data_IF_784618731507
#
_entry.id   IF_784618731507
#
_cell.length_a   1.000
_cell.length_b   1.000
_cell.length_c   1.000
_cell.angle_alpha   90.00
_cell.angle_beta   90.00
_cell.angle_gamma   90.00
#
_symmetry.space_group_name_H-M   'P 1'
#
loop_
_entity.id
_entity.type
_entity.pdbx_description
1 polymer ?
#
# COMPACT_ATOMS: atom_id res chain seq x y z
N UNK A 1 13.65 -14.16 8.50
CA UNK A 1 14.46 -13.07 7.99
C UNK A 1 14.20 -11.73 8.74
N UNK A 2 15.20 -11.15 9.47
CA UNK A 2 14.89 -9.67 10.44
C UNK A 2 15.20 -8.51 9.21
N UNK A 3 14.83 -7.54 9.76
CA UNK A 3 15.15 -6.36 9.11
C UNK A 3 16.25 -5.67 8.60
N UNK A 4 16.61 -6.29 9.87
CA UNK A 4 18.17 -6.21 9.48
C UNK A 4 19.04 -6.80 8.15
N UNK A 5 18.53 -7.88 8.19
CA UNK A 5 19.05 -8.80 6.93
C UNK A 5 18.44 -8.27 5.53
N UNK A 6 17.65 -8.39 5.48
CA UNK A 6 16.87 -7.65 4.79
C UNK A 6 17.36 -6.06 3.71
N UNK A 7 17.82 -5.41 4.77
CA UNK A 7 18.51 -3.80 4.83
C UNK A 7 20.10 -4.17 4.19
N UNK A 8 20.63 -5.03 4.96
CA UNK A 8 21.91 -6.12 4.43
C UNK A 8 22.06 -6.45 3.13
N UNK A 9 21.15 -6.70 2.22
CA UNK A 9 21.43 -7.73 1.57
C UNK A 9 20.58 -6.65 0.32
N UNK A 10 19.71 -6.26 0.32
CA UNK A 10 18.53 -5.57 -0.92
C UNK A 10 19.10 -3.71 -0.54
N UNK A 11 19.63 -3.59 0.17
CA UNK A 11 20.03 -2.15 0.80
C UNK A 11 19.48 -1.25 1.29
N UNK A 12 19.09 0.01 1.38
CA UNK A 12 18.29 0.89 1.98
C UNK A 12 17.07 1.37 1.49
N UNK A 13 15.93 0.89 2.03
CA UNK A 13 14.57 0.94 1.33
C UNK A 13 14.29 2.64 1.00
N UNK A 14 13.21 3.06 0.22
CA UNK A 14 13.34 4.36 -0.28
C UNK A 14 12.17 5.05 0.47
N UNK A 15 11.30 4.20 1.31
CA UNK A 15 10.73 4.27 2.33
C UNK A 15 10.74 3.51 3.13
N UNK A 16 10.02 3.76 4.81
CA UNK A 16 9.86 2.95 5.29
C UNK A 16 8.50 3.93 6.77
N UNK A 17 7.47 2.90 6.85
CA UNK A 17 6.69 3.24 7.57
C UNK A 17 6.67 2.44 9.05
N UNK A 18 6.18 3.45 10.49
CA UNK A 18 5.96 2.54 11.46
C UNK A 18 4.32 2.77 12.10
N UNK A 19 4.15 1.85 12.72
CA UNK A 19 2.89 1.87 13.18
C UNK A 19 2.92 0.84 14.57
N UNK A 20 2.22 1.15 15.29
CA UNK A 20 1.96 0.46 17.12
C UNK A 20 0.27 0.44 17.47
N UNK A 21 0.16 -0.74 17.52
CA UNK A 21 -1.27 -1.47 17.39
C UNK A 21 -1.64 -0.32 19.20
N UNK A 22 -2.62 0.20 19.67
CA UNK A 22 -2.83 0.79 20.74
C UNK A 22 -3.39 0.09 21.45
N UNK A 23 -3.89 -1.41 21.73
CA UNK A 23 -4.61 -2.08 22.52
C UNK A 23 -3.71 -2.99 23.07
N UNK A 24 -2.65 -3.87 21.68
CA UNK A 24 -1.58 -5.20 22.20
C UNK A 24 -0.23 -4.11 22.01
N UNK A 25 -0.20 -3.21 22.24
CA UNK A 25 1.48 -2.88 21.86
C UNK A 25 2.06 -2.97 20.78
N UNK A 26 1.60 -3.74 19.59
CA UNK A 26 2.66 -4.93 18.72
C UNK A 26 3.14 -3.92 17.73
N UNK A 27 4.07 -3.48 17.63
CA UNK A 27 4.84 -3.24 16.46
C UNK A 27 4.69 -3.70 15.10
N UNK A 28 4.62 -2.68 14.33
CA UNK A 28 4.82 -2.96 12.76
C UNK A 28 5.53 -2.13 12.05
N UNK A 29 6.48 -2.55 11.49
CA UNK A 29 7.23 -1.85 10.71
C UNK A 29 7.08 -2.44 9.07
N UNK A 30 7.12 -1.04 8.47
CA UNK A 30 7.15 -2.05 6.43
C UNK A 30 8.07 -0.93 5.97
N UNK A 31 8.67 -1.93 5.16
CA UNK A 31 9.69 -1.43 4.49
C UNK A 31 9.01 -1.52 2.88
N UNK A 32 9.32 -0.48 1.70
CA UNK A 32 9.08 0.04 0.78
C UNK A 32 10.40 0.33 -0.06
N UNK A 33 10.40 -0.82 -1.00
CA UNK A 33 11.97 -0.94 -2.01
C UNK A 33 10.66 -0.92 -3.62
N UNK A 34 11.77 0.14 -4.46
CA UNK A 34 10.70 0.42 -5.78
C UNK A 34 12.23 0.02 -6.93
N UNK A 35 11.58 -1.25 -7.62
CA UNK A 35 12.41 -1.80 -8.74
C UNK A 35 12.37 -0.87 -10.20
N UNK A 36 12.80 -0.78 -10.72
CA UNK A 36 12.74 -0.29 -12.14
C UNK A 36 12.50 -1.65 -13.24
N UNK A 37 11.62 -1.42 -13.52
CA UNK A 37 12.13 -2.90 -14.95
C UNK A 37 11.81 -1.93 -16.22
N UNK A 38 12.39 -2.39 -17.11
CA UNK A 38 12.81 -2.13 -18.54
C UNK A 38 11.72 -3.07 -19.49
N UNK A 39 10.40 -3.43 -19.14
CA UNK A 39 9.83 -4.38 -19.88
C UNK A 39 8.56 -3.47 -20.59
N UNK A 40 8.90 -3.62 -21.92
CA UNK A 40 7.81 -2.70 -21.76
C UNK A 40 6.96 -0.87 -22.27
N UNK A 41 8.58 -0.08 -21.41
CA UNK A 41 8.56 0.88 -21.09
C UNK A 41 8.87 1.35 -19.87
N UNK A 42 8.90 2.40 -19.64
CA UNK A 42 9.85 3.02 -17.99
C UNK A 42 8.51 2.37 -16.88
N UNK A 43 8.59 1.26 -15.87
CA UNK A 43 7.17 0.54 -15.18
C UNK A 43 8.34 0.56 -14.03
N UNK A 44 7.25 0.80 -12.99
CA UNK A 44 8.19 0.39 -11.81
C UNK A 44 6.92 -0.12 -10.28
N UNK A 45 8.10 -1.20 -10.23
CA UNK A 45 7.13 -2.20 -9.13
C UNK A 45 7.78 -1.66 -7.81
N UNK A 46 6.27 -1.30 -6.98
CA UNK A 46 6.98 -1.35 -5.42
C UNK A 46 6.93 -2.61 -4.62
N UNK A 47 8.07 -3.34 -3.44
CA UNK A 47 7.77 -4.28 -2.98
C UNK A 47 7.70 -3.79 -1.46
N UNK A 48 6.86 -4.21 -0.85
CA UNK A 48 6.25 -3.75 0.54
C UNK A 48 6.46 -4.78 1.57
N UNK A 49 7.35 -4.95 2.19
CA UNK A 49 7.66 -5.85 3.07
C UNK A 49 7.11 -5.36 4.54
N UNK A 50 6.34 -6.55 5.53
CA UNK A 50 5.79 -5.77 6.79
C UNK A 50 6.53 -6.69 7.45
N UNK A 51 6.71 -6.20 8.97
CA UNK A 51 7.69 -6.77 9.60
C UNK A 51 6.95 -6.57 11.09
N UNK A 52 6.54 -7.96 12.10
CA UNK A 52 6.15 -7.85 13.39
C UNK A 52 7.41 -8.75 14.01
N UNK A 53 7.50 -7.27 15.19
CA UNK A 53 8.78 -7.93 15.97
C UNK A 53 9.74 -7.97 15.44
N UNK A 54 10.42 -7.71 14.44
CA UNK A 54 11.81 -7.77 14.11
C UNK A 54 11.74 -9.00 12.86
N UNK A 55 10.52 -9.81 12.74
CA UNK A 55 10.74 -10.75 11.52
C UNK A 55 9.99 -10.22 10.26
N UNK A 56 10.03 -10.65 9.43
CA UNK A 56 9.48 -10.27 8.17
C UNK A 56 8.01 -11.34 8.00
N UNK A 57 6.90 -10.71 8.00
CA UNK A 57 5.54 -11.16 8.11
C UNK A 57 4.81 -11.14 6.75
N UNK A 58 5.07 -10.58 6.18
CA UNK A 58 4.57 -10.08 4.48
C UNK A 58 5.28 -9.75 3.69
N UNK A 59 5.35 -10.03 1.96
CA UNK A 59 5.50 -9.59 1.23
C UNK A 59 4.62 -9.12 0.18
N UNK A 60 4.33 -8.02 -0.19
CA UNK A 60 3.07 -7.52 -1.09
C UNK A 60 3.70 -6.58 -2.61
N UNK A 61 3.63 -7.38 -3.96
CA UNK A 61 3.50 -6.35 -5.10
C UNK A 61 2.70 -5.10 -5.46
N UNK A 62 2.92 -4.15 -5.50
CA UNK A 62 1.94 -3.28 -6.90
C UNK A 62 1.05 -2.62 -6.10
N UNK A 63 1.00 -2.27 -5.16
CA UNK A 63 -0.50 -1.24 -4.58
C UNK A 63 0.18 -0.32 -3.45
N UNK A 64 1.10 0.63 -3.43
CA UNK A 64 1.00 1.64 -2.52
C UNK A 64 0.07 2.33 -2.23
N UNK A 65 -0.61 2.36 -0.94
CA UNK A 65 -1.98 3.53 -1.25
C UNK A 65 -1.73 4.77 -1.25
N UNK A 66 -1.98 5.21 -2.06
CA UNK A 66 -1.67 6.51 -2.58
C UNK A 66 -2.55 7.08 -1.95
N UNK A 67 -2.16 8.46 -0.68
CA UNK A 67 -3.26 9.10 0.14
C UNK A 67 -4.60 10.41 -1.17
N UNK A 68 -3.85 10.28 -2.26
CA UNK A 68 -4.94 10.62 -3.03
C UNK A 68 -5.92 10.45 -3.76
N UNK A 69 -6.45 9.17 -3.54
CA UNK A 69 -7.47 8.21 -4.08
C UNK A 69 -8.36 8.92 -2.82
N UNK A 70 -8.86 10.20 -2.64
CA UNK A 70 -10.09 10.39 -2.05
C UNK A 70 -11.23 9.91 -3.02
N UNK A 71 -12.05 8.73 -2.50
CA UNK A 71 -12.98 8.31 -2.98
C UNK A 71 -14.30 9.32 -2.96
N UNK A 72 -14.96 10.20 -3.65
CA UNK A 72 -16.10 10.96 -3.35
C UNK A 72 -17.21 9.98 -3.80
N UNK A 73 -17.72 9.33 -2.72
CA UNK A 73 -19.33 8.70 -3.27
C UNK A 73 -20.27 9.90 -3.25
N UNK A 74 -20.63 10.00 -4.77
CA UNK A 74 -21.80 10.97 -4.69
C UNK A 74 -22.93 9.82 -5.14
N UNK A 75 -23.73 10.30 -3.88
CA UNK A 75 -24.88 9.58 -3.80
C UNK A 75 -26.16 10.32 -4.57
N UNK A 76 -26.09 10.55 -6.22
CA UNK A 76 -27.18 10.20 -7.15
C UNK A 76 -28.36 9.75 -6.81
N UNK A 77 -29.45 10.61 -5.92
CA UNK A 77 -30.60 9.84 -6.05
C UNK A 77 -31.52 9.60 -7.34
N UNK A 78 -31.86 8.45 -7.87
CA UNK A 78 -32.23 8.08 -9.11
C UNK A 78 -33.81 9.39 -9.45
N UNK A 79 -33.70 9.51 -10.49
CA UNK A 79 -34.00 10.50 -11.01
C UNK A 79 -35.91 9.61 -11.70
N UNK A 80 -36.55 10.17 -10.79
CA UNK A 80 -38.22 9.07 -11.51
C UNK A 80 -38.58 9.98 -12.46
N UNK A 81 -38.16 8.87 -13.70
CA UNK A 81 -38.87 9.68 -14.62
C UNK A 81 -40.69 9.59 -15.24
N UNK A 82 -41.50 10.81 -14.96
CA UNK A 82 -42.76 10.71 -14.91
C UNK A 82 -43.14 10.59 -16.45
N UNK A 83 -43.27 9.47 -16.89
CA UNK A 83 -44.13 9.82 -18.19
C UNK A 83 -45.67 9.97 -18.31
N UNK A 84 -46.19 11.11 -18.59
CA UNK A 84 -47.22 12.00 -18.27
C UNK A 84 -47.94 11.27 -19.74
N UNK A 85 -49.10 10.31 -20.11
CA UNK A 85 -49.69 10.21 -21.28
C UNK A 85 -50.56 11.16 -21.73
N UNK A 86 -50.80 11.60 -23.08
CA UNK A 86 -51.91 12.92 -23.65
C UNK A 86 -52.68 11.85 -23.92
#
# INVERSE_FOLDING_TARGET
MTKEEVIAKFGKPYKSAFSQDKETGVIEETLFYREFLYISGNSNITNILSFKAGKLTSLKQGQESDSATRTTIINTPPSTIVQTSN
#
